data_IF_776292931056
#
_entry.id   IF_776292931056
#
_cell.length_a   1.000
_cell.length_b   1.000
_cell.length_c   1.000
_cell.angle_alpha   90.00
_cell.angle_beta   90.00
_cell.angle_gamma   90.00
#
_symmetry.space_group_name_H-M   'P 1'
#
loop_
_entity.id
_entity.type
_entity.pdbx_description
1 polymer ?
#
# COMPACT_ATOMS: atom_id res chain seq x y z
N UNK A 1 4.20 -4.58 17.62
CA UNK A 1 4.22 -3.05 17.38
C UNK A 1 4.20 -2.16 17.49
N UNK A 2 4.72 -1.34 17.76
CA UNK A 2 5.01 0.16 18.50
C UNK A 2 3.54 0.93 19.16
N UNK A 3 2.93 0.50 20.09
CA UNK A 3 1.59 0.66 20.76
C UNK A 3 1.57 2.77 20.25
N UNK A 4 0.45 2.41 19.77
CA UNK A 4 -0.44 4.13 18.83
C UNK A 4 -0.22 4.93 20.00
N UNK A 5 -0.06 4.97 20.80
CA UNK A 5 -0.44 5.99 22.31
C UNK A 5 0.74 6.03 23.08
N UNK A 6 1.63 6.85 23.31
CA UNK A 6 2.76 6.93 24.46
C UNK A 6 3.46 8.03 23.84
N UNK A 7 4.26 8.65 25.05
CA UNK A 7 5.72 9.07 25.25
C UNK A 7 6.55 8.93 23.79
N UNK A 8 7.36 9.98 23.19
CA UNK A 8 8.14 9.32 22.32
C UNK A 8 9.49 8.51 23.24
N UNK A 9 9.49 7.21 22.14
CA UNK A 9 11.00 6.55 22.57
C UNK A 9 11.66 7.26 21.72
N UNK A 10 13.22 6.76 22.26
CA UNK A 10 14.25 6.72 20.74
C UNK A 10 14.03 5.30 20.31
N UNK A 11 14.55 5.54 19.12
CA UNK A 11 13.84 4.62 17.87
C UNK A 11 12.39 5.04 17.04
N UNK A 12 11.85 6.06 17.45
CA UNK A 12 10.70 6.32 17.04
C UNK A 12 10.86 6.87 15.92
N UNK A 13 10.12 6.82 14.90
CA UNK A 13 10.00 7.66 13.83
C UNK A 13 8.27 8.88 13.68
N UNK A 14 9.40 10.09 14.03
CA UNK A 14 8.68 11.29 14.14
C UNK A 14 8.35 12.40 12.56
N UNK A 15 7.11 12.39 12.92
CA UNK A 15 7.00 13.49 11.39
C UNK A 15 6.89 15.25 12.39
N UNK A 16 7.54 15.81 11.54
CA UNK A 16 7.38 17.30 12.35
C UNK A 16 7.17 18.06 10.95
N UNK A 17 5.76 19.22 11.70
CA UNK A 17 5.13 19.97 10.81
C UNK A 17 5.52 21.42 11.31
N UNK A 18 6.04 22.15 10.58
CA UNK A 18 6.50 23.60 10.20
C UNK A 18 4.80 24.45 10.21
N UNK A 19 5.25 25.84 10.53
CA UNK A 19 3.82 26.76 10.37
C UNK A 19 3.56 27.03 8.84
N UNK A 20 4.65 26.55 8.17
CA UNK A 20 3.85 26.20 6.42
C UNK A 20 3.24 25.01 5.85
N UNK A 21 3.15 24.22 6.76
CA UNK A 21 2.61 23.14 6.68
C UNK A 21 3.66 21.88 5.93
N UNK A 22 4.92 21.98 6.49
CA UNK A 22 5.80 21.59 5.80
C UNK A 22 6.74 20.34 6.63
N UNK A 23 6.08 18.96 6.15
CA UNK A 23 6.64 17.53 6.79
C UNK A 23 8.07 17.14 6.49
N UNK A 24 8.38 16.81 7.89
CA UNK A 24 9.60 16.25 7.95
C UNK A 24 10.04 15.46 8.63
N UNK A 25 10.35 14.33 8.22
CA UNK A 25 10.10 12.66 9.11
C UNK A 25 11.27 12.48 9.30
N UNK A 26 11.80 12.35 10.74
CA UNK A 26 13.32 12.17 11.67
C UNK A 26 12.91 10.77 12.46
N UNK A 27 14.06 10.14 12.66
CA UNK A 27 13.96 8.65 13.92
C UNK A 27 14.60 9.43 15.08
N UNK A 28 14.07 9.19 15.77
CA UNK A 28 14.60 9.78 17.52
C UNK A 28 15.75 9.21 17.61
N UNK A 29 17.03 9.74 18.69
CA UNK A 29 17.78 8.79 18.95
C UNK A 29 18.51 10.18 20.35
N UNK A 30 19.01 8.74 21.43
CA UNK A 30 19.63 10.02 22.23
C UNK A 30 20.66 10.95 21.60
N UNK A 31 20.76 12.37 22.66
CA UNK A 31 21.74 13.00 22.08
C UNK A 31 21.41 13.70 20.99
N UNK A 32 20.56 12.84 19.54
CA UNK A 32 20.31 13.17 18.38
C UNK A 32 20.16 14.86 18.19
N UNK A 33 19.93 15.29 17.03
CA UNK A 33 20.03 16.62 16.56
C UNK A 33 19.65 16.48 14.87
N UNK A 34 18.49 17.24 14.74
CA UNK A 34 17.53 17.31 13.41
C UNK A 34 17.79 18.89 13.31
N UNK A 35 18.61 18.85 11.97
CA UNK A 35 19.39 19.86 11.41
C UNK A 35 18.32 20.80 10.46
N UNK A 36 17.62 21.87 10.60
CA UNK A 36 17.04 22.51 9.71
C UNK A 36 17.62 23.85 9.46
N UNK A 37 17.05 24.34 8.25
CA UNK A 37 17.55 26.21 7.52
C UNK A 37 16.82 26.97 9.02
N UNK A 38 16.27 26.56 9.43
CA UNK A 38 15.76 27.34 10.85
C UNK A 38 16.12 26.90 12.11
N UNK A 39 17.65 26.24 12.66
CA UNK A 39 17.93 25.85 13.76
C UNK A 39 17.85 24.37 13.67
N UNK A 40 18.56 24.39 14.87
CA UNK A 40 18.62 23.18 15.35
C UNK A 40 17.51 22.44 16.04
N UNK A 41 17.16 21.11 16.16
CA UNK A 41 16.25 20.77 16.61
C UNK A 41 16.52 19.56 17.86
N UNK A 42 17.06 19.15 18.83
CA UNK A 42 17.32 18.49 19.59
C UNK A 42 16.36 17.70 19.85
N UNK A 43 16.70 16.05 19.77
CA UNK A 43 15.56 14.95 19.56
C UNK A 43 15.07 14.57 20.76
N UNK A 44 16.23 15.13 21.75
CA UNK A 44 16.16 15.02 23.35
C UNK A 44 14.78 16.02 23.97
N UNK A 45 14.26 16.67 23.30
CA UNK A 45 13.39 17.75 23.07
C UNK A 45 12.20 17.18 22.95
N UNK A 46 12.17 15.96 22.65
CA UNK A 46 10.69 15.29 21.61
C UNK A 46 10.68 13.73 22.78
N UNK A 47 11.94 13.38 22.97
CA UNK A 47 11.64 12.15 23.84
C UNK A 47 11.04 12.10 24.91
N UNK A 48 10.11 11.53 25.63
CA UNK A 48 9.62 11.59 26.69
C UNK A 48 8.64 12.50 26.84
N UNK A 49 8.02 13.14 25.54
CA UNK A 49 7.06 14.04 25.27
C UNK A 49 5.68 13.04 24.98
N UNK A 50 4.40 13.42 25.17
CA UNK A 50 3.37 12.66 24.14
C UNK A 50 3.13 13.13 22.76
N UNK A 51 2.56 12.64 22.05
CA UNK A 51 2.66 13.04 21.13
C UNK A 51 1.55 14.04 20.83
N UNK A 52 1.45 14.40 19.67
CA UNK A 52 0.83 15.99 19.13
C UNK A 52 1.61 17.12 19.95
N UNK A 53 2.56 16.99 20.82
CA UNK A 53 3.73 17.87 21.24
C UNK A 53 4.03 18.71 19.99
N UNK A 54 4.14 20.26 20.92
CA UNK A 54 4.71 21.27 19.97
C UNK A 54 6.51 21.86 20.38
N UNK A 55 7.42 21.41 19.66
CA UNK A 55 8.88 21.55 20.23
C UNK A 55 9.17 22.81 19.45
N UNK A 56 10.37 23.45 19.83
CA UNK A 56 10.90 24.59 19.09
C UNK A 56 12.37 24.38 19.07
N UNK A 57 13.00 24.59 17.67
CA UNK A 57 14.31 24.54 16.91
C UNK A 57 14.77 25.58 18.06
N UNK A 58 16.16 25.42 17.79
CA UNK A 58 17.34 26.81 18.21
C UNK A 58 17.02 27.66 17.54
N UNK A 59 16.63 28.52 16.48
CA UNK A 59 16.07 29.35 15.61
C UNK A 59 14.59 29.89 16.10
N UNK A 60 13.87 29.26 16.83
CA UNK A 60 12.92 29.66 17.53
C UNK A 60 11.46 29.65 16.58
N UNK A 61 11.92 28.46 15.82
CA UNK A 61 10.82 28.14 15.32
C UNK A 61 9.85 26.59 15.48
N UNK A 62 8.62 26.73 15.80
CA UNK A 62 7.95 25.60 16.33
C UNK A 62 7.37 24.75 15.45
N UNK A 63 7.44 23.34 15.51
CA UNK A 63 7.20 22.37 15.15
C UNK A 63 6.29 21.16 15.98
N UNK A 64 5.27 21.20 14.98
CA UNK A 64 3.81 19.56 15.52
C UNK A 64 5.03 18.58 15.00
N UNK A 65 4.91 17.68 16.09
CA UNK A 65 5.17 16.39 16.15
C UNK A 65 4.12 15.00 16.50
N UNK A 66 4.46 14.89 15.50
CA UNK A 66 3.27 13.01 15.61
C UNK A 66 4.13 11.83 15.07
N UNK A 67 3.51 11.22 15.04
CA UNK A 67 3.85 9.96 14.19
C UNK A 67 2.75 9.50 12.88
N UNK A 68 4.02 9.30 12.20
CA UNK A 68 3.28 9.48 10.54
C UNK A 68 2.46 8.65 10.41
N UNK A 69 1.09 8.50 9.86
CA UNK A 69 0.40 7.26 9.63
C UNK A 69 0.95 6.66 8.40
N UNK A 70 0.43 5.71 8.17
CA UNK A 70 0.74 4.56 7.03
C UNK A 70 0.90 5.55 5.97
N UNK A 71 -0.24 6.15 5.31
CA UNK A 71 -0.46 7.59 4.11
C UNK A 71 1.00 7.99 4.09
N UNK A 72 1.54 8.72 5.03
CA UNK A 72 2.27 9.40 5.18
C UNK A 72 3.89 9.16 4.89
N UNK A 73 3.61 7.53 5.97
CA UNK A 73 4.98 7.22 5.28
C UNK A 73 5.25 6.03 3.87
N UNK A 74 3.92 5.53 2.95
CA UNK A 74 4.30 5.23 1.73
C UNK A 74 4.64 6.33 0.97
N UNK A 75 4.43 7.90 0.81
CA UNK A 75 4.32 9.05 0.50
C UNK A 75 5.79 9.49 0.87
N UNK A 76 6.45 9.21 1.74
CA UNK A 76 7.88 9.53 2.09
C UNK A 76 9.12 8.54 2.12
N UNK A 77 8.77 7.18 2.19
CA UNK A 77 9.41 6.32 1.99
C UNK A 77 10.31 5.71 0.53
N UNK A 78 11.46 5.96 1.00
CA UNK A 78 12.58 5.36 0.08
C UNK A 78 12.26 4.40 -1.15
N UNK A 79 12.67 4.94 -2.48
CA UNK A 79 11.83 4.33 -3.80
C UNK A 79 12.75 3.75 -4.30
N UNK A 80 12.72 2.02 -4.86
CA UNK A 80 13.43 1.82 -5.65
C UNK A 80 12.26 1.52 -6.92
N UNK A 81 11.16 1.20 -6.64
CA UNK A 81 10.04 1.26 -7.81
C UNK A 81 9.04 2.12 -7.39
N UNK A 82 7.83 2.42 -8.49
CA UNK A 82 6.77 3.51 -8.26
C UNK A 82 6.13 2.77 -6.81
N UNK A 83 5.56 3.46 -6.19
CA UNK A 83 4.40 2.84 -5.35
C UNK A 83 3.00 3.14 -5.59
N UNK A 84 2.85 2.06 -4.95
CA UNK A 84 0.58 1.96 -5.40
C UNK A 84 0.21 3.63 -4.23
N UNK A 85 0.00 4.38 -4.58
CA UNK A 85 -0.86 5.47 -3.51
C UNK A 85 -1.98 4.86 -2.63
N UNK A 86 -2.23 5.32 -1.57
CA UNK A 86 -2.69 5.75 -0.68
C UNK A 86 -4.23 5.68 -0.87
N UNK A 87 -4.84 6.41 -1.80
CA UNK A 87 -6.30 6.09 -2.62
C UNK A 87 -6.05 4.89 -3.43
N UNK A 88 -5.54 3.95 -3.93
CA UNK A 88 -5.41 2.94 -4.88
C UNK A 88 -5.27 1.91 -3.65
N UNK A 89 -4.36 1.95 -2.96
CA UNK A 89 -3.90 1.23 -1.94
C UNK A 89 -5.03 0.68 -0.65
N UNK A 90 -6.26 1.86 0.11
CA UNK A 90 -7.66 1.80 0.21
C UNK A 90 -8.59 1.00 -0.45
N UNK A 91 -8.28 1.17 -2.01
CA UNK A 91 -9.61 0.13 -2.65
C UNK A 91 -9.15 -1.00 -2.79
N UNK A 92 -7.62 -1.74 -3.05
CA UNK A 92 -7.30 -2.78 -2.90
C UNK A 92 -7.59 -3.43 -1.73
N UNK A 93 -7.40 -2.88 -0.59
CA UNK A 93 -7.89 -3.55 0.70
C UNK A 93 -9.51 -3.61 0.89
N UNK A 94 -10.13 -2.41 0.19
CA UNK A 94 -11.67 -2.81 0.50
C UNK A 94 -11.98 -3.49 -0.86
N UNK A 95 -11.65 -3.67 -1.92
CA UNK A 95 -12.57 -4.62 -3.04
C UNK A 95 -11.78 -5.79 -2.94
N UNK A 96 -10.44 -5.80 -2.36
CA UNK A 96 -9.66 -7.41 -2.28
C UNK A 96 -10.10 -7.77 -1.21
N UNK A 97 -11.19 -7.75 -0.10
CA UNK A 97 -11.63 -7.73 1.11
C UNK A 97 -10.78 -8.49 2.12
N UNK A 98 -9.85 -7.63 2.21
CA UNK A 98 -8.20 -7.67 3.06
C UNK A 98 -9.05 -7.68 4.11
N UNK A 99 -8.75 -8.96 5.36
CA UNK A 99 -9.25 -8.89 6.29
C UNK A 99 -8.45 -9.56 7.63
N UNK A 100 -8.35 -9.58 8.56
CA UNK A 100 -8.02 -10.16 9.85
C UNK A 100 -7.63 -11.67 9.50
N UNK A 101 -6.40 -13.10 9.63
CA UNK A 101 -6.62 -13.87 9.48
C UNK A 101 -6.67 -14.24 7.73
N UNK A 102 -6.75 -13.75 7.03
CA UNK A 102 -6.29 -14.03 5.54
C UNK A 102 -5.01 -14.07 4.75
N UNK A 103 -4.89 -14.83 3.99
CA UNK A 103 -3.53 -15.32 3.48
C UNK A 103 -3.24 -14.59 2.45
N UNK A 104 -2.94 -13.58 2.22
CA UNK A 104 -2.63 -13.41 0.70
C UNK A 104 -1.09 -12.90 0.11
N UNK A 105 -1.45 -13.50 -1.58
CA UNK A 105 -0.40 -13.36 -2.48
C UNK A 105 -0.06 -11.82 -2.61
N UNK A 106 1.15 -11.35 -3.00
CA UNK A 106 1.10 -10.18 -3.21
C UNK A 106 2.24 -10.62 -4.70
N UNK A 107 2.27 -9.92 -5.60
CA UNK A 107 3.41 -10.42 -7.20
C UNK A 107 3.25 -8.31 -7.43
N UNK A 108 4.72 -8.30 -7.73
CA UNK A 108 4.85 -6.73 -7.51
C UNK A 108 5.42 -5.89 -6.47
N UNK A 109 6.37 -7.16 -5.32
CA UNK A 109 6.14 -5.91 -3.89
C UNK A 109 7.21 -4.67 -3.79
N UNK A 110 8.00 -4.39 -5.04
CA UNK A 110 8.22 -3.52 -5.69
C UNK A 110 9.05 -2.60 -4.40
N UNK A 111 8.39 -1.33 -3.82
CA UNK A 111 9.17 -0.42 -2.26
C UNK A 111 8.62 -0.96 -1.39
N UNK A 112 7.66 -2.25 -0.98
CA UNK A 112 7.25 -2.67 0.09
C UNK A 112 5.62 -1.99 0.11
N UNK A 113 5.75 -1.09 -0.29
CA UNK A 113 4.42 0.10 -0.32
C UNK A 113 3.33 -0.59 0.19
N UNK A 114 2.64 -1.11 -0.52
CA UNK A 114 1.39 -2.06 -0.56
C UNK A 114 1.17 -3.40 0.40
N UNK A 115 2.75 -3.71 0.68
CA UNK A 115 3.32 -5.36 1.49
C UNK A 115 2.99 -4.46 3.07
N UNK A 116 3.43 -2.89 3.54
CA UNK A 116 3.12 -2.83 4.67
C UNK A 116 1.51 -2.58 4.82
N UNK A 117 0.23 -2.10 3.79
CA UNK A 117 -0.72 -2.26 4.00
C UNK A 117 -1.26 -3.31 3.69
N UNK A 118 -1.34 -4.19 3.48
CA UNK A 118 -1.51 -5.46 3.44
C UNK A 118 -1.62 -6.75 4.52
N UNK A 119 -0.02 -6.17 5.48
CA UNK A 119 0.23 -6.58 7.07
C UNK A 119 -0.66 -5.89 7.99
N UNK A 120 -0.83 -4.74 7.73
CA UNK A 120 -1.78 -4.24 8.74
C UNK A 120 -3.39 -4.57 8.62
N UNK A 121 -3.24 -4.93 7.30
CA UNK A 121 -4.56 -5.52 7.45
C UNK A 121 -5.18 -6.79 7.35
N UNK A 122 -4.48 -7.64 7.92
CA UNK A 122 -4.24 -9.25 7.82
C UNK A 122 -3.89 -9.50 8.72
N UNK A 123 -3.31 -8.24 10.12
CA UNK A 123 -2.65 -8.91 11.31
C UNK A 123 -2.12 -10.33 11.31
N UNK A 124 -1.63 -10.17 12.80
CA UNK A 124 -0.79 -11.15 13.49
C UNK A 124 -1.65 -12.80 13.13
N UNK A 125 -2.47 -12.80 12.70
CA UNK A 125 -3.33 -14.40 12.52
C UNK A 125 -3.46 -14.57 10.90
N UNK A 126 -2.97 -13.38 10.08
CA UNK A 126 -3.12 -14.01 8.38
C UNK A 126 -1.54 -13.85 8.46
N UNK A 127 -1.30 -13.74 7.01
CA UNK A 127 0.17 -13.87 6.01
C UNK A 127 0.05 -13.13 4.96
N UNK A 128 1.06 -12.49 4.75
CA UNK A 128 1.47 -11.68 3.26
C UNK A 128 2.97 -12.76 2.73
N UNK A 129 2.51 -12.83 1.62
CA UNK A 129 3.73 -14.09 0.56
C UNK A 129 3.82 -12.80 -0.85
N UNK A 130 5.33 -12.23 -0.65
CA UNK A 130 5.23 -11.43 -1.81
C UNK A 130 6.15 -11.72 -2.59
N UNK A 131 5.83 -11.74 -4.07
CA UNK A 131 6.75 -12.17 -4.71
C UNK A 131 7.36 -10.79 -5.64
N UNK A 132 9.20 -10.46 -5.80
CA UNK A 132 9.34 -9.90 -6.47
C UNK A 132 10.67 -10.39 -7.55
N UNK A 133 10.36 -9.73 -8.66
CA UNK A 133 11.76 -10.37 -9.64
C UNK A 133 13.30 -10.09 -9.98
N UNK A 134 13.14 -8.60 -9.15
CA UNK A 134 14.30 -7.87 -9.15
C UNK A 134 14.50 -7.83 -7.69
N UNK A 135 16.10 -8.35 -7.30
CA UNK A 135 16.59 -8.55 -6.13
C UNK A 135 16.65 -6.88 -5.36
N UNK A 136 17.01 -5.87 -6.28
CA UNK A 136 17.12 -4.45 -5.84
C UNK A 136 15.74 -3.89 -5.16
N UNK A 137 14.28 -4.17 -6.32
CA UNK A 137 13.53 -3.63 -5.32
C UNK A 137 12.81 -4.58 -4.06
N UNK A 138 13.55 -6.34 -4.05
CA UNK A 138 13.17 -6.84 -3.18
C UNK A 138 13.98 -6.36 -1.25
N UNK A 139 15.15 -6.00 -1.87
CA UNK A 139 15.91 -5.35 -0.66
C UNK A 139 15.26 -3.86 -0.20
N UNK A 140 14.66 -3.21 -1.47
CA UNK A 140 14.09 -1.59 -1.03
C UNK A 140 12.76 -2.51 -0.19
N UNK A 141 12.21 -3.59 -0.41
CA UNK A 141 10.99 -3.67 0.13
C UNK A 141 10.86 -4.06 1.36
N UNK A 142 12.12 -5.37 1.96
CA UNK A 142 12.38 -5.65 3.33
C UNK A 142 12.83 -4.73 4.00
N UNK A 143 13.90 -3.87 3.58
CA UNK A 143 14.19 -2.54 4.50
C UNK A 143 13.21 -1.54 4.83
N UNK A 144 12.16 -1.68 3.84
CA UNK A 144 11.02 -0.35 3.94
C UNK A 144 9.76 -1.00 5.20
N UNK A 145 9.89 -2.17 4.97
CA UNK A 145 9.02 -3.04 5.57
C UNK A 145 9.04 -3.31 7.08
N UNK A 146 10.53 -3.78 7.09
CA UNK A 146 11.31 -3.19 8.55
C UNK A 146 10.92 -1.79 9.56
N UNK A 147 11.93 -1.07 8.53
CA UNK A 147 11.33 0.16 9.33
C UNK A 147 9.99 0.93 9.33
N UNK A 148 9.13 0.47 8.81
CA UNK A 148 7.52 0.59 9.01
C UNK A 148 7.24 -0.09 10.63
N UNK A 149 7.50 -1.50 10.71
CA UNK A 149 6.87 -2.28 11.65
C UNK A 149 8.18 -2.01 12.94
N UNK A 150 9.48 -1.69 12.77
CA UNK A 150 10.47 -1.73 13.52
C UNK A 150 11.77 -3.28 13.24
N UNK A 151 10.66 -4.26 12.70
CA UNK A 151 11.60 -5.29 12.87
C UNK A 151 10.68 -6.53 11.04
N UNK A 152 11.33 -7.28 11.05
CA UNK A 152 10.47 -7.77 10.15
C UNK A 152 9.52 -8.58 10.78
N UNK A 153 8.48 -8.34 9.85
CA UNK A 153 6.59 -8.86 10.14
C UNK A 153 7.05 -10.97 10.17
N UNK A 154 6.99 -11.32 11.14
CA UNK A 154 7.48 -12.83 11.35
C UNK A 154 6.26 -13.99 10.09
N UNK A 155 4.84 -13.03 10.24
CA UNK A 155 4.31 -13.92 8.68
C UNK A 155 4.12 -12.66 7.64
N UNK A 156 5.80 -12.11 7.39
CA UNK A 156 5.43 -12.02 5.97
C UNK A 156 6.78 -12.51 6.16
N UNK A 157 6.62 -13.21 4.09
CA UNK A 157 7.69 -13.52 3.62
C UNK A 157 7.62 -13.16 2.11
N UNK A 158 9.01 -12.71 1.49
CA UNK A 158 10.01 -12.54 0.48
C UNK A 158 10.42 -13.32 -0.55
N UNK A 159 9.84 -13.77 -1.38
CA UNK A 159 10.28 -14.35 -2.65
C UNK A 159 10.94 -14.24 -3.58
N UNK A 160 12.32 -13.97 -4.15
CA UNK A 160 13.19 -13.14 -5.03
C UNK A 160 12.93 -14.33 -6.35
N UNK A 161 11.65 -14.56 -7.02
CA UNK A 161 11.25 -14.88 -7.98
C UNK A 161 10.00 -14.50 -8.91
N UNK A 162 10.06 -15.73 -10.47
CA UNK A 162 8.41 -15.14 -10.65
C UNK A 162 7.68 -15.68 -10.09
N UNK A 163 6.24 -15.00 -10.21
CA UNK A 163 5.12 -16.01 -9.62
C UNK A 163 4.98 -17.27 -9.97
N UNK A 164 5.20 -17.79 -11.59
CA UNK A 164 5.08 -18.88 -11.62
C UNK A 164 5.66 -19.90 -11.48
N UNK A 165 6.89 -19.70 -10.76
CA UNK A 165 7.21 -20.40 -9.73
C UNK A 165 6.79 -20.97 -8.31
N UNK A 166 5.79 -20.46 -8.36
CA UNK A 166 4.66 -20.80 -6.73
C UNK A 166 4.44 -21.98 -6.20
N UNK A 167 4.89 -22.18 -5.22
CA UNK A 167 4.87 -23.66 -4.60
C UNK A 167 3.93 -24.07 -3.23
N UNK A 168 3.69 -22.55 -2.52
CA UNK A 168 3.87 -22.04 -1.30
C UNK A 168 2.23 -22.80 -0.99
N UNK A 169 1.39 -22.77 -1.09
CA UNK A 169 0.16 -23.48 -1.05
C UNK A 169 -0.99 -22.79 -1.36
N UNK A 170 -2.39 -22.92 -0.92
CA UNK A 170 -3.69 -22.12 -0.89
C UNK A 170 -3.88 -20.92 -0.44
N UNK A 171 -3.82 -19.63 -0.78
CA UNK A 171 -4.12 -18.42 -0.55
C UNK A 171 -5.62 -17.78 -0.82
N UNK A 172 -6.38 -17.34 0.17
CA UNK A 172 -7.51 -16.24 0.21
C UNK A 172 -7.47 -15.34 -0.43
N UNK A 173 -6.79 -14.64 -1.09
CA UNK A 173 -7.08 -12.96 -1.68
C UNK A 173 -5.18 -13.10 -2.59
N UNK A 174 -5.43 -12.64 -3.52
CA UNK A 174 -4.13 -12.03 -4.57
C UNK A 174 -4.11 -10.46 -5.01
N UNK A 175 -2.74 -10.01 -5.18
CA UNK A 175 -2.69 -9.12 -6.01
C UNK A 175 -1.42 -8.70 -6.62
N UNK A 176 -2.12 -8.47 -7.90
CA UNK A 176 -0.89 -8.62 -9.11
C UNK A 176 -0.69 -7.00 -9.11
N UNK A 177 0.63 -6.70 -9.33
CA UNK A 177 1.67 -5.21 -9.35
C UNK A 177 2.58 -5.72 -10.45
N UNK A 178 2.17 -5.87 -11.26
CA UNK A 178 3.21 -6.60 -12.72
C UNK A 178 3.11 -5.99 -13.69
N UNK A 179 4.11 -6.08 -14.72
CA UNK A 179 3.72 -5.73 -16.22
C UNK A 179 3.14 -6.43 -16.91
N UNK A 180 2.63 -7.92 -17.20
CA UNK A 180 1.93 -8.75 -17.69
C UNK A 180 1.41 -9.55 -16.45
N UNK A 181 0.30 -9.33 -15.99
CA UNK A 181 -0.83 -10.06 -14.59
C UNK A 181 -1.67 -10.96 -15.72
N UNK A 182 -1.87 -10.94 -17.09
CA UNK A 182 -2.10 -11.90 -17.98
C UNK A 182 -1.19 -13.43 -17.74
N UNK A 183 0.13 -13.26 -17.59
CA UNK A 183 1.22 -14.30 -17.56
C UNK A 183 1.02 -15.38 -16.71
N UNK A 184 0.32 -14.66 -15.35
CA UNK A 184 0.06 -15.33 -13.98
C UNK A 184 -0.85 -15.68 -13.60
N UNK A 185 -2.09 -15.94 -14.39
CA UNK A 185 -3.38 -16.33 -14.37
C UNK A 185 -3.37 -17.98 -13.98
N UNK A 186 -2.79 -18.43 -14.88
CA UNK A 186 -2.76 -20.04 -14.86
C UNK A 186 -2.32 -20.46 -13.30
N UNK A 187 -1.62 -19.92 -12.81
CA UNK A 187 -1.11 -20.13 -11.69
C UNK A 187 -2.05 -19.54 -10.42
N UNK A 188 -2.43 -18.07 -10.45
CA UNK A 188 -2.99 -17.76 -9.77
C UNK A 188 -4.62 -18.30 -9.50
N UNK A 189 -5.05 -18.95 -10.56
CA UNK A 189 -5.94 -19.83 -10.62
C UNK A 189 -5.80 -20.99 -9.91
N UNK A 190 -4.75 -21.39 -9.95
CA UNK A 190 -4.11 -23.00 -8.87
C UNK A 190 -4.33 -22.91 -8.06
N UNK A 191 -3.97 -21.80 -6.94
CA UNK A 191 -3.61 -21.26 -5.94
C UNK A 191 -4.70 -20.71 -5.12
N UNK A 192 -5.41 -19.82 -6.17
CA UNK A 192 -6.61 -18.71 -5.00
C UNK A 192 -7.65 -20.00 -4.41
N UNK A 193 -7.96 -19.78 -3.17
CA UNK A 193 -9.37 -20.64 -3.09
C UNK A 193 -10.45 -20.42 -3.54
N UNK A 194 -11.53 -21.09 -3.90
CA UNK A 194 -12.58 -21.01 -4.92
C UNK A 194 -13.71 -19.94 -3.86
N UNK A 195 -13.80 -18.52 -4.61
CA UNK A 195 -14.66 -17.46 -4.01
C UNK A 195 -13.37 -16.61 -3.14
N UNK A 196 -12.21 -16.95 -3.54
CA UNK A 196 -10.89 -15.85 -3.44
C UNK A 196 -10.99 -14.56 -4.50
N UNK A 197 -10.33 -14.01 -3.93
CA UNK A 197 -10.43 -12.34 -4.64
C UNK A 197 -8.98 -12.27 -5.06
N UNK A 198 -9.17 -11.90 -6.60
CA UNK A 198 -8.00 -11.05 -7.56
C UNK A 198 -8.06 -9.92 -7.82
N UNK A 199 -6.77 -9.14 -7.23
CA UNK A 199 -7.19 -7.39 -7.60
C UNK A 199 -5.40 -7.39 -8.62
N UNK A 200 -5.67 -6.78 -9.24
CA UNK A 200 -5.22 -6.49 -10.40
C UNK A 200 -4.70 -4.97 -10.33
N UNK A 201 -3.26 -4.32 -10.57
CA UNK A 201 -3.03 -2.88 -10.55
C UNK A 201 -2.15 -2.85 -12.10
N UNK A 202 -2.96 -1.98 -12.75
CA UNK A 202 -1.93 -1.91 -14.25
C UNK A 202 -2.29 -0.35 -14.53
N UNK A 203 -1.25 0.32 -14.96
CA UNK A 203 -1.19 1.69 -15.79
C UNK A 203 -1.91 1.96 -16.75
N UNK A 204 -2.18 0.81 -17.88
CA UNK A 204 -2.09 1.26 -19.23
C UNK A 204 -3.86 0.72 -19.95
N UNK A 205 -4.75 1.37 -20.39
CA UNK A 205 -5.80 0.94 -20.52
C UNK A 205 -5.78 -0.47 -22.06
N UNK A 206 -4.34 -0.54 -22.22
CA UNK A 206 -3.89 -1.65 -23.06
C UNK A 206 -3.64 -2.86 -22.62
N UNK A 207 -2.88 -2.56 -21.36
CA UNK A 207 -3.01 -3.94 -20.11
C UNK A 207 -4.27 -4.40 -19.29
N UNK A 208 -5.59 -3.23 -19.00
CA UNK A 208 -6.53 -3.31 -18.59
C UNK A 208 -7.57 -3.82 -19.38
N UNK A 209 -7.36 -3.84 -20.54
CA UNK A 209 -8.03 -4.24 -21.68
C UNK A 209 -7.43 -6.23 -21.88
N UNK A 210 -6.14 -6.19 -21.71
CA UNK A 210 -5.91 -7.54 -21.80
C UNK A 210 -5.76 -8.62 -20.85
N UNK A 211 -6.07 -7.99 -19.69
CA UNK A 211 -6.08 -9.00 -18.22
C UNK A 211 -7.65 -9.10 -18.37
N UNK A 212 -8.60 -8.45 -18.50
CA UNK A 212 -9.58 -8.57 -18.61
C UNK A 212 -10.10 -9.46 -19.74
N UNK A 213 -9.80 -9.63 -21.02
CA UNK A 213 -9.99 -10.66 -21.73
C UNK A 213 -9.49 -12.28 -21.29
N UNK A 214 -8.12 -12.26 -21.08
CA UNK A 214 -7.43 -13.25 -20.51
C UNK A 214 -8.36 -13.88 -19.28
N UNK A 215 -8.88 -13.17 -18.17
CA UNK A 215 -10.11 -13.68 -17.46
C UNK A 215 -11.28 -14.13 -18.19
N UNK A 216 -11.71 -13.32 -18.59
CA UNK A 216 -12.78 -13.93 -19.77
C UNK A 216 -12.29 -15.39 -20.51
N UNK A 217 -11.40 -15.49 -20.58
CA UNK A 217 -11.23 -16.65 -21.61
C UNK A 217 -10.68 -17.84 -20.78
N UNK A 218 -9.97 -17.52 -19.98
CA UNK A 218 -10.17 -18.82 -18.60
C UNK A 218 -11.45 -19.45 -18.43
N UNK A 219 -12.80 -18.59 -18.21
CA UNK A 219 -14.15 -18.91 -18.33
C UNK A 219 -13.98 -19.19 -16.39
N UNK A 220 -13.34 -18.92 -15.82
CA UNK A 220 -12.90 -19.40 -14.28
C UNK A 220 -12.90 -18.47 -13.50
N UNK A 221 -13.23 -17.59 -13.86
CA UNK A 221 -13.56 -16.28 -12.58
C UNK A 221 -15.30 -15.48 -13.31
N UNK A 222 -15.44 -14.58 -11.84
CA UNK A 222 -16.42 -13.84 -12.22
C UNK A 222 -16.14 -12.65 -13.27
N UNK A 223 -17.29 -12.34 -13.99
CA UNK A 223 -17.02 -10.72 -14.68
C UNK A 223 -16.42 -10.17 -14.34
N UNK A 224 -15.22 -9.34 -14.86
CA UNK A 224 -14.14 -8.28 -14.45
C UNK A 224 -15.00 -7.62 -14.15
N UNK A 225 -14.84 -6.52 -12.67
CA UNK A 225 -15.04 -5.02 -12.58
C UNK A 225 -13.45 -4.23 -12.95
N UNK A 226 -13.79 -3.11 -13.23
CA UNK A 226 -12.44 -2.28 -13.55
C UNK A 226 -12.82 -0.66 -13.26
N UNK A 227 -12.14 -0.24 -12.16
CA UNK A 227 -12.11 1.38 -12.36
C UNK A 227 -11.03 2.24 -11.98
N UNK A 228 -11.16 3.37 -11.80
CA UNK A 228 -9.34 4.20 -11.34
C UNK A 228 -10.03 5.31 -10.24
N UNK A 229 -9.09 5.60 -9.22
CA UNK A 229 -9.65 6.54 -8.73
C UNK A 229 -8.66 7.61 -8.64
N UNK A 230 -9.78 8.93 -8.38
CA UNK A 230 -8.84 9.79 -8.10
C UNK A 230 -9.28 11.09 -7.16
N UNK A 231 -8.09 11.25 -6.32
CA UNK A 231 -7.95 12.20 -5.03
C UNK A 231 -7.62 13.57 -5.50
N UNK A 232 -8.82 14.77 -5.19
CA UNK A 232 -9.19 15.86 -4.87
C UNK A 232 -9.07 16.38 -3.57
N UNK A 233 -7.76 17.28 -3.36
CA UNK A 233 -7.98 18.29 -2.27
C UNK A 233 -8.79 19.45 -2.19
N UNK A 234 -9.14 19.88 -1.31
CA UNK A 234 -9.47 21.01 -1.06
C UNK A 234 -8.67 22.36 -0.11
N UNK A 235 -8.53 23.11 -0.65
CA UNK A 235 -8.17 24.38 0.12
C UNK A 235 -9.47 24.91 1.47
N UNK A 236 -9.42 24.78 2.45
CA UNK A 236 -10.40 25.04 3.54
C UNK A 236 -9.93 25.89 4.67
N UNK A 237 -9.69 27.24 4.63
CA UNK A 237 -9.34 28.30 5.42
C UNK A 237 -10.85 29.23 5.39
N UNK A 238 -11.45 29.56 6.83
CA UNK A 238 -12.13 30.78 7.04
C UNK A 238 -13.10 30.50 6.06
N UNK A 239 -13.95 31.44 5.41
CA UNK A 239 -14.64 31.40 4.10
C UNK A 239 -14.02 31.15 2.33
N UNK A 240 -12.84 30.88 2.54
CA UNK A 240 -12.14 31.08 1.46
C UNK A 240 -12.19 28.78 1.24
N UNK A 241 -13.10 28.49 0.86
CA UNK A 241 -13.05 26.84 0.40
C UNK A 241 -13.16 26.85 -0.97
N UNK A 242 -12.28 25.94 -1.33
CA UNK A 242 -11.90 25.88 -3.01
C UNK A 242 -11.36 24.51 -2.98
N UNK A 243 -11.36 23.93 -4.77
CA UNK A 243 -10.41 22.41 -4.42
C UNK A 243 -8.91 22.77 -4.73
N UNK A 244 -8.01 22.28 -4.59
CA UNK A 244 -6.69 22.08 -4.84
C UNK A 244 -6.40 22.25 -6.16
N UNK A 245 -5.53 22.96 -7.03
CA UNK A 245 -5.25 23.21 -8.21
C UNK A 245 -4.59 21.77 -8.37
N UNK A 246 -3.67 21.01 -7.45
CA UNK A 246 -2.72 19.73 -7.99
C UNK A 246 -3.95 18.78 -7.39
N UNK A 247 -4.49 17.49 -8.12
CA UNK A 247 -4.88 16.35 -7.38
C UNK A 247 -4.10 15.05 -7.74
N UNK A 248 -4.27 14.10 -7.32
CA UNK A 248 -3.51 13.04 -7.56
C UNK A 248 -4.71 11.84 -8.60
N UNK A 249 -4.59 12.54 -10.13
CA UNK A 249 -5.69 12.11 -11.36
C UNK A 249 -5.03 10.51 -11.22
N UNK A 250 -4.84 10.16 -12.77
CA UNK A 250 -4.91 8.60 -13.12
C UNK A 250 -3.56 8.31 -12.22
N UNK A 251 -3.44 7.39 -11.97
CA UNK A 251 -2.06 6.57 -11.55
C UNK A 251 -2.08 4.99 -11.81
N UNK A 252 -3.19 4.57 -12.37
CA UNK A 252 -3.43 2.96 -12.48
C UNK A 252 -4.84 2.80 -12.50
N UNK A 253 -5.53 1.78 -13.27
CA UNK A 253 -6.46 1.42 -13.26
C UNK A 253 -6.56 -0.61 -12.50
N UNK A 254 -7.61 -0.28 -11.83
CA UNK A 254 -7.97 -1.72 -11.06
C UNK A 254 -8.54 -2.35 -11.18
N UNK A 255 -8.43 -3.77 -11.32
CA UNK A 255 -9.27 -4.95 -10.71
C UNK A 255 -9.56 -5.49 -10.34
N UNK A 256 -10.65 -6.15 -10.26
CA UNK A 256 -11.29 -7.34 -9.46
C UNK A 256 -12.11 -8.15 -10.01
N UNK A 257 -11.98 -9.90 -9.79
CA UNK A 257 -12.59 -10.59 -9.98
C UNK A 257 -12.52 -11.30 -8.91
N UNK A 258 -13.52 -13.23 -8.49
CA UNK A 258 -13.41 -13.70 -8.16
C UNK A 258 -13.38 -15.06 -9.07
N UNK A 259 -12.73 -15.89 -8.18
CA UNK A 259 -12.27 -17.02 -8.74
C UNK A 259 -13.63 -18.51 -8.86
N UNK A 260 -14.09 -18.78 -9.55
CA UNK A 260 -15.00 -19.71 -9.43
C UNK A 260 -14.86 -21.14 -8.47
N UNK A 261 -15.82 -21.88 -8.35
CA UNK A 261 -14.88 -23.06 -8.14
C UNK A 261 -15.10 -24.30 -9.26
N UNK A 262 -14.20 -24.90 -9.30
CA UNK A 262 -13.49 -25.97 -10.19
C UNK A 262 -15.09 -26.66 -10.98
N UNK A 263 -14.99 -26.90 -12.66
CA UNK A 263 -16.08 -26.96 -12.98
C UNK A 263 -17.08 -26.51 -13.29
N UNK A 264 -17.58 -25.30 -12.51
CA UNK A 264 -18.56 -24.18 -13.17
C UNK A 264 -18.04 -23.33 -14.16
N UNK A 265 -19.06 -22.95 -14.87
CA UNK A 265 -19.21 -21.42 -15.59
C UNK A 265 -19.71 -20.48 -15.71
N UNK A 266 -19.13 -19.53 -15.43
CA UNK A 266 -20.22 -18.37 -14.82
C UNK A 266 -21.56 -18.26 -15.86
N UNK A 267 -22.03 -17.80 -15.17
CA UNK A 267 -24.05 -17.56 -16.30
C UNK A 267 -23.34 -16.16 -17.56
N UNK A 268 -23.52 -16.18 -18.16
CA UNK A 268 -23.65 -15.44 -19.29
C UNK A 268 -24.36 -14.06 -19.23
N UNK A 269 -23.34 -12.64 -19.47
CA UNK A 269 -24.22 -11.61 -19.16
C UNK A 269 -24.79 -11.31 -20.24
N UNK A 270 -26.29 -11.26 -19.59
CA UNK A 270 -27.04 -10.27 -20.43
C UNK A 270 -27.29 -9.07 -20.43
N UNK A 271 -26.87 -9.01 -22.17
CA UNK A 271 -26.66 -7.44 -22.51
C UNK A 271 -28.17 -6.99 -21.78
N UNK A 272 -28.37 -5.48 -21.21
CA UNK A 272 -29.10 -4.56 -20.85
C UNK A 272 -29.80 -4.62 -22.46
N UNK A 273 -30.83 -4.60 -22.28
CA UNK A 273 -31.28 -4.12 -23.94
C UNK A 273 -31.43 -2.23 -23.83
N UNK A 274 -31.02 -2.14 -24.52
CA UNK A 274 -30.35 -0.76 -24.63
C UNK A 274 -32.32 0.01 -24.45
N UNK A 275 -32.64 0.95 -23.05
CA UNK A 275 -34.29 1.24 -23.37
C UNK A 275 -33.59 2.89 -23.82
N UNK A 276 -34.14 3.07 -25.37
CA UNK A 276 -33.54 4.00 -26.27
C UNK A 276 -34.12 5.51 -25.32
#
# INVERSE_FOLDING_TARGET
MSTVSGQFQPGDRVQLTDPKGRRYTVVLREAGEYHTHRGVLAHDDLIGKPEGSVVASAGGTSFLAVRPLLSDYVLSMPRGAQVIYPKDAAQILMWGDMRPGARVLEAGAGSGALTCSLLRSVGDEGSVLSYEVRQDHAEHAERNVERFFGETPSNWTLRVADLNDYVDGEVDRVVLDMLSPWDALDTVHANLVPGGVLVVYVATTTQLSRVTEALREQQSWTEPQSWETMLRPWHSVGMAVRPEHRMVAHTAFLLVARRLADGVTPPKPQRRSGKG
#
